data_IF_088140964134
#
_entry.id   IF_088140964134
#
_cell.length_a   1.000
_cell.length_b   1.000
_cell.length_c   1.000
_cell.angle_alpha   90.00
_cell.angle_beta   90.00
_cell.angle_gamma   90.00
#
_symmetry.space_group_name_H-M   'P 1'
#
loop_
_entity.id
_entity.type
_entity.pdbx_description
1 polymer ?
#
# COMPACT_ATOMS: atom_id res chain seq x y z
N UNK A 1 6.57 -17.70 8.95
CA UNK A 1 5.19 -16.88 8.35
C UNK A 1 4.50 -17.53 10.14
N UNK A 2 5.16 -17.26 11.40
CA UNK A 2 4.02 -17.52 12.41
C UNK A 2 2.94 -15.99 12.63
N UNK A 3 3.89 -14.98 13.02
CA UNK A 3 3.04 -13.40 13.15
C UNK A 3 2.00 -13.76 12.53
N UNK A 4 2.74 -13.78 10.55
CA UNK A 4 1.20 -12.89 9.78
C UNK A 4 0.08 -13.99 9.68
N UNK A 5 0.34 -14.90 10.13
CA UNK A 5 -0.79 -16.44 10.20
C UNK A 5 -1.58 -15.95 11.45
N UNK A 6 -1.48 -15.40 12.38
CA UNK A 6 -2.07 -14.96 13.53
C UNK A 6 -2.99 -13.74 13.25
N UNK A 7 -2.20 -12.93 12.37
CA UNK A 7 -3.51 -11.84 12.11
C UNK A 7 -4.53 -12.04 11.13
N UNK A 8 -4.23 -12.96 10.62
CA UNK A 8 -5.42 -13.96 9.65
C UNK A 8 -6.58 -13.89 10.77
N UNK A 9 -7.75 -13.52 11.62
CA UNK A 9 -8.39 -13.79 11.81
C UNK A 9 -10.15 -13.36 11.59
N UNK A 10 -10.59 -13.71 11.60
CA UNK A 10 -11.96 -13.38 11.62
C UNK A 10 -12.77 -12.01 12.23
N UNK A 11 -12.49 -11.65 13.30
CA UNK A 11 -12.12 -10.16 14.11
C UNK A 11 -11.78 -9.57 13.04
N UNK A 12 -10.59 -9.12 12.85
CA UNK A 12 -9.80 -8.44 11.77
C UNK A 12 -10.17 -8.60 10.51
N UNK A 13 -10.95 -9.41 9.58
CA UNK A 13 -11.58 -9.72 8.30
C UNK A 13 -12.99 -8.35 8.38
N UNK A 14 -13.33 -8.80 9.90
CA UNK A 14 -14.83 -8.30 10.20
C UNK A 14 -15.05 -6.78 10.41
N UNK A 15 -13.52 -6.44 10.80
CA UNK A 15 -13.40 -4.86 11.38
C UNK A 15 -13.13 -4.06 10.35
N UNK A 16 -12.63 -4.78 9.18
CA UNK A 16 -12.12 -3.90 8.12
C UNK A 16 -13.69 -3.97 6.94
N UNK A 17 -13.76 -5.12 6.70
CA UNK A 17 -15.31 -5.21 6.03
C UNK A 17 -16.37 -3.75 6.63
N UNK A 18 -16.12 -3.42 7.93
CA UNK A 18 -16.77 -2.69 8.58
C UNK A 18 -16.56 -1.50 8.31
N UNK A 19 -15.24 -1.18 8.41
CA UNK A 19 -14.60 -0.02 7.96
C UNK A 19 -14.86 0.64 6.77
N UNK A 20 -15.49 0.18 5.71
CA UNK A 20 -15.23 0.12 4.46
C UNK A 20 -16.89 1.23 4.16
N UNK A 21 -17.55 1.07 4.95
CA UNK A 21 -18.49 2.09 4.95
C UNK A 21 -18.06 3.83 4.70
N UNK A 22 -17.08 4.01 5.36
CA UNK A 22 -16.06 5.32 5.93
C UNK A 22 -15.29 6.00 4.67
N UNK A 23 -14.99 4.86 3.83
CA UNK A 23 -14.15 5.40 2.67
C UNK A 23 -14.61 6.67 1.94
N UNK A 24 -15.92 6.73 1.64
CA UNK A 24 -16.14 8.39 0.76
C UNK A 24 -17.02 9.22 2.17
N UNK A 25 -17.27 8.78 3.07
CA UNK A 25 -17.97 10.08 3.80
C UNK A 25 -16.99 9.95 5.14
N UNK A 26 -15.63 9.56 5.65
CA UNK A 26 -14.50 10.22 6.33
C UNK A 26 -13.30 9.39 5.73
N UNK A 27 -12.83 9.65 5.01
CA UNK A 27 -11.11 8.79 4.35
C UNK A 27 -10.25 8.55 5.58
N UNK A 28 -10.06 9.87 6.50
CA UNK A 28 -8.90 9.92 7.05
C UNK A 28 -9.13 8.92 8.32
N UNK A 29 -10.56 8.67 8.24
CA UNK A 29 -10.87 7.36 9.37
C UNK A 29 -10.88 6.08 8.68
N UNK A 30 -11.07 5.69 7.33
CA UNK A 30 -10.99 4.79 6.92
C UNK A 30 -10.10 4.00 6.57
N UNK A 31 -8.65 5.22 5.31
CA UNK A 31 -7.40 5.00 4.97
C UNK A 31 -6.53 4.86 6.46
N UNK A 32 -6.62 5.78 7.62
CA UNK A 32 -5.86 5.86 8.44
C UNK A 32 -5.60 4.41 9.58
N UNK A 33 -7.43 3.66 9.31
CA UNK A 33 -7.09 2.59 10.11
C UNK A 33 -6.56 1.40 9.33
N UNK A 34 -6.65 2.04 7.93
CA UNK A 34 -6.29 0.57 6.93
C UNK A 34 -4.61 0.92 7.43
N UNK A 35 -4.25 1.82 6.82
CA UNK A 35 -2.82 2.29 7.42
C UNK A 35 -2.19 1.79 8.39
N UNK A 36 -2.37 1.68 9.63
CA UNK A 36 -2.41 0.83 10.50
C UNK A 36 -2.10 -0.34 10.80
N UNK A 37 -3.21 -1.06 9.96
CA UNK A 37 -3.72 -2.63 9.35
C UNK A 37 -2.26 -3.10 8.27
N UNK A 38 -2.28 -2.60 7.59
CA UNK A 38 -1.09 -2.58 6.85
C UNK A 38 0.24 -2.58 7.04
N UNK A 39 0.48 -1.43 7.36
CA UNK A 39 1.96 -1.40 8.79
C UNK A 39 2.09 -2.71 9.83
N UNK A 40 1.04 -2.78 10.23
CA UNK A 40 1.68 -4.02 11.19
C UNK A 40 1.49 -4.83 10.43
N UNK A 41 0.74 -5.78 9.25
CA UNK A 41 0.63 -6.90 8.72
C UNK A 41 2.26 -6.83 7.59
N UNK A 42 2.80 -5.53 7.40
CA UNK A 42 4.16 -5.65 6.58
C UNK A 42 5.21 -5.90 7.90
N UNK A 43 4.88 -5.44 9.03
CA UNK A 43 6.24 -5.74 10.14
C UNK A 43 6.16 -7.02 10.31
N UNK A 44 4.74 -7.39 10.62
CA UNK A 44 4.97 -9.25 10.89
C UNK A 44 5.34 -9.82 9.82
N UNK A 45 5.17 -9.11 8.59
CA UNK A 45 6.21 -10.25 7.63
C UNK A 45 7.75 -9.85 7.58
N UNK A 46 8.09 -8.77 7.67
CA UNK A 46 9.66 -8.25 7.96
C UNK A 46 9.74 -9.65 9.42
N UNK A 47 9.06 -9.30 10.26
CA UNK A 47 9.51 -10.33 11.78
C UNK A 47 9.53 -11.73 10.84
N UNK A 48 8.38 -12.50 10.31
CA UNK A 48 8.69 -13.54 9.92
C UNK A 48 9.66 -13.79 8.85
N UNK A 49 10.07 -13.06 8.27
CA UNK A 49 11.38 -13.28 7.39
C UNK A 49 12.97 -12.46 7.38
N UNK A 50 12.71 -12.55 9.10
CA UNK A 50 13.87 -11.70 9.53
C UNK A 50 14.53 -10.67 9.54
N UNK A 51 13.89 -10.18 9.01
CA UNK A 51 13.78 -8.26 8.40
C UNK A 51 13.16 -7.26 9.69
N UNK A 52 13.43 -6.47 9.73
CA UNK A 52 13.29 -4.85 10.51
C UNK A 52 12.50 -3.87 10.17
N UNK A 53 11.39 -3.75 10.22
CA UNK A 53 10.68 -2.43 9.89
C UNK A 53 10.98 -1.03 10.25
N UNK A 54 11.81 -0.90 11.40
CA UNK A 54 12.64 0.23 11.57
C UNK A 54 14.02 0.04 11.13
N UNK A 55 14.21 1.11 11.31
CA UNK A 55 15.50 1.96 10.52
C UNK A 55 15.20 1.04 8.94
N UNK A 56 14.31 0.34 8.26
CA UNK A 56 14.13 0.45 6.78
C UNK A 56 13.59 1.22 5.82
N UNK A 57 13.80 1.82 4.35
CA UNK A 57 13.35 2.30 3.81
C UNK A 57 11.93 1.74 2.69
N UNK A 58 11.10 2.27 2.87
CA UNK A 58 10.10 1.92 2.32
C UNK A 58 9.45 2.58 1.47
N UNK A 59 9.13 2.14 0.07
CA UNK A 59 8.50 2.99 -0.68
C UNK A 59 7.02 2.53 -1.35
N UNK A 60 6.07 3.33 -0.99
CA UNK A 60 4.87 3.30 -1.37
C UNK A 60 4.39 3.84 -2.97
N UNK A 61 4.46 2.88 -3.88
CA UNK A 61 4.46 3.12 -5.04
C UNK A 61 2.67 2.99 -5.47
N UNK A 62 2.10 4.44 -5.74
CA UNK A 62 0.69 4.52 -5.97
C UNK A 62 -0.22 5.31 -4.15
N UNK A 63 1.19 5.62 -3.44
CA UNK A 63 0.78 6.29 -2.26
C UNK A 63 0.07 7.12 -1.73
N UNK A 64 -1.05 7.66 -3.24
CA UNK A 64 -1.97 9.07 -3.21
C UNK A 64 -1.90 10.34 -1.98
N UNK A 65 -2.33 10.39 -1.28
CA UNK A 65 -2.30 11.78 -0.05
C UNK A 65 -1.64 11.35 0.67
N UNK A 66 -0.91 10.30 0.57
CA UNK A 66 0.07 10.13 2.37
C UNK A 66 -0.59 9.75 3.21
N UNK A 67 -1.79 8.73 2.95
CA UNK A 67 -2.40 8.31 4.59
C UNK A 67 -1.47 7.24 5.15
N UNK A 68 -0.82 6.52 4.57
CA UNK A 68 0.37 5.27 5.27
C UNK A 68 1.48 5.83 6.12
N UNK A 69 1.64 6.84 5.15
CA UNK A 69 3.73 8.08 6.02
C UNK A 69 3.37 7.86 7.93
N UNK A 70 2.36 8.17 8.05
CA UNK A 70 2.41 8.40 9.54
C UNK A 70 2.52 6.79 10.43
N UNK A 71 1.89 5.55 9.93
CA UNK A 71 1.73 4.40 10.21
C UNK A 71 3.20 3.46 10.41
N UNK A 72 3.77 3.92 9.09
CA UNK A 72 5.49 3.59 8.70
C UNK A 72 6.54 4.43 9.65
N UNK A 73 6.39 5.31 9.99
CA UNK A 73 7.01 6.65 10.26
C UNK A 73 7.13 6.07 12.28
N UNK A 74 5.64 5.76 12.43
CA UNK A 74 6.02 5.23 14.25
C UNK A 74 6.41 4.04 14.31
N UNK A 75 6.35 3.90 13.30
CA UNK A 75 7.04 1.91 13.37
C UNK A 75 9.23 2.24 13.11
N UNK A 76 9.67 3.76 12.98
CA UNK A 76 10.51 3.74 12.83
C UNK A 76 11.11 3.53 11.03
N UNK A 77 10.50 3.68 10.44
CA UNK A 77 10.80 3.53 8.74
C UNK A 77 10.67 4.70 8.43
N UNK A 78 12.16 5.24 7.06
CA UNK A 78 12.06 6.06 5.84
C UNK A 78 10.80 5.91 5.07
N UNK A 79 9.84 6.68 5.06
CA UNK A 79 8.93 6.48 4.07
C UNK A 79 8.77 7.60 2.90
N UNK A 80 8.85 6.40 1.69
CA UNK A 80 9.16 7.40 0.54
C UNK A 80 7.25 6.94 -0.31
N UNK A 81 6.60 7.99 -0.82
CA UNK A 81 5.91 7.75 -1.28
C UNK A 81 5.97 8.08 -2.81
N UNK A 82 5.44 7.19 -3.71
CA UNK A 82 5.45 7.59 -5.24
C UNK A 82 3.80 8.01 -5.87
N UNK A 83 3.48 8.76 -6.81
CA UNK A 83 2.35 9.01 -7.54
C UNK A 83 2.41 10.19 -8.23
N UNK A 84 1.41 9.30 -9.90
CA UNK A 84 1.51 10.30 -10.33
C UNK A 84 0.61 11.40 -10.41
N UNK A 85 -0.55 11.64 -9.68
CA UNK A 85 -1.39 12.30 -9.94
C UNK A 85 -0.79 13.64 -8.71
N UNK A 86 -0.78 14.91 -9.21
CA UNK A 86 -0.32 15.92 -7.98
C UNK A 86 -1.54 15.90 -6.69
N UNK A 87 -3.21 16.28 -7.74
CA UNK A 87 -4.22 16.45 -7.13
C UNK A 87 -4.45 15.10 -5.76
N UNK A 88 -4.52 14.27 -6.27
CA UNK A 88 -4.04 13.10 -5.44
C UNK A 88 -3.21 13.39 -4.41
N UNK A 89 -2.05 13.97 -4.38
CA UNK A 89 -1.36 13.96 -3.23
C UNK A 89 -1.26 15.30 -2.43
N UNK A 90 -2.37 15.94 -3.08
CA UNK A 90 -2.64 17.11 -2.45
C UNK A 90 -4.21 17.23 -1.57
N UNK A 91 -4.69 16.00 -2.24
CA UNK A 91 -6.06 15.99 -1.73
C UNK A 91 -6.65 15.99 -0.21
N UNK A 92 -5.48 15.09 0.36
CA UNK A 92 -5.91 14.97 2.31
C UNK A 92 -5.27 16.14 3.36
N UNK A 93 -4.37 17.14 2.67
CA UNK A 93 -3.57 17.95 2.94
C UNK A 93 -2.47 17.59 4.44
N UNK A 94 -1.97 16.39 3.93
CA UNK A 94 -1.07 15.01 4.06
C UNK A 94 0.40 15.74 3.85
N UNK A 95 1.37 16.15 4.92
CA UNK A 95 2.66 16.53 4.57
C UNK A 95 2.96 15.45 4.54
N UNK A 96 3.28 15.18 3.52
CA UNK A 96 4.51 13.64 3.17
C UNK A 96 6.15 14.33 3.41
N UNK A 97 6.90 13.62 4.16
CA UNK A 97 8.38 14.32 4.29
C UNK A 97 9.19 14.03 2.19
N UNK A 98 8.92 12.77 2.39
CA UNK A 98 9.24 12.46 1.05
C UNK A 98 8.54 11.76 0.09
N UNK A 99 7.40 12.80 -0.77
CA UNK A 99 6.57 12.74 -1.77
C UNK A 99 7.25 12.87 -3.35
N UNK A 100 6.97 12.08 -4.25
CA UNK A 100 7.53 11.87 -5.41
C UNK A 100 6.44 11.64 -6.59
N UNK A 101 7.04 13.14 -7.45
CA UNK A 101 5.82 12.71 -8.64
C UNK A 101 6.37 11.25 -9.58
N UNK A 102 5.65 10.59 -9.85
CA UNK A 102 5.95 9.32 -11.35
C UNK A 102 4.91 8.54 -11.30
N UNK A 103 5.60 7.97 -12.59
CA UNK A 103 4.58 6.22 -12.91
C UNK A 103 5.53 5.32 -12.19
N UNK A 104 4.54 4.24 -11.15
CA UNK A 104 4.80 3.19 -11.32
C UNK A 104 5.77 2.33 -11.92
N UNK A 105 5.31 2.37 -12.77
CA UNK A 105 5.74 1.16 -14.81
C UNK A 105 7.02 1.95 -14.68
N UNK A 106 7.47 2.83 -14.61
CA UNK A 106 8.90 3.67 -14.40
C UNK A 106 9.30 4.53 -13.36
N UNK A 107 9.98 3.83 -11.80
CA UNK A 107 10.32 4.33 -11.22
C UNK A 107 11.28 5.00 -11.26
N UNK A 108 11.37 6.09 -10.92
CA UNK A 108 12.84 7.60 -11.02
C UNK A 108 13.48 7.07 -9.77
N UNK A 109 13.51 5.34 -9.27
CA UNK A 109 14.55 5.42 -8.17
C UNK A 109 15.86 4.65 -8.82
N UNK A 110 17.36 4.74 -8.14
CA UNK A 110 17.93 3.48 -8.50
C UNK A 110 17.68 2.24 -7.87
N UNK A 111 18.40 1.27 -8.75
CA UNK A 111 18.56 -0.54 -8.36
C UNK A 111 18.95 -0.22 -7.09
N UNK A 112 18.22 -1.60 -6.36
CA UNK A 112 18.22 -1.81 -4.87
C UNK A 112 18.81 -0.38 -3.95
N UNK A 113 17.45 0.30 -3.95
CA UNK A 113 17.58 1.57 -3.30
C UNK A 113 16.48 1.38 -2.08
N UNK A 114 15.80 0.63 -2.06
CA UNK A 114 14.29 0.05 -0.83
C UNK A 114 14.64 -1.44 -0.15
N UNK A 115 14.42 -1.35 1.08
CA UNK A 115 14.56 -2.57 1.79
C UNK A 115 13.28 -2.75 1.31
N UNK A 116 12.02 -2.42 1.34
CA UNK A 116 10.78 -2.84 1.48
C UNK A 116 9.89 -1.82 -0.06
N UNK A 117 9.45 -2.38 -0.64
CA UNK A 117 8.52 -1.73 -1.92
C UNK A 117 6.99 -2.46 -1.47
N UNK A 118 5.73 -1.61 -1.74
CA UNK A 118 4.61 -2.04 -1.58
C UNK A 118 3.62 -1.39 -2.50
N UNK A 119 2.53 -1.96 -2.80
CA UNK A 119 1.84 -1.10 -3.46
C UNK A 119 0.10 -1.36 -2.96
N UNK A 120 -0.62 -0.63 -3.14
CA UNK A 120 -1.53 -0.98 -2.01
C UNK A 120 -2.95 -0.78 -2.91
N UNK A 121 -3.90 -1.47 -3.81
CA UNK A 121 -5.33 -0.76 -4.58
C UNK A 121 -4.37 0.01 -5.72
N UNK A 122 -3.71 -0.71 -6.31
CA UNK A 122 -2.91 0.19 -7.38
C UNK A 122 -3.35 -0.67 -8.59
N UNK A 123 -2.79 -1.97 -8.34
CA UNK A 123 -2.54 -2.37 -9.52
C UNK A 123 -3.75 -2.56 -10.56
N UNK A 124 -4.92 -2.65 -9.94
CA UNK A 124 -6.12 -2.63 -10.57
C UNK A 124 -6.40 -1.52 -11.83
N UNK A 125 -5.74 -0.57 -11.59
CA UNK A 125 -5.98 0.89 -12.29
C UNK A 125 -4.44 0.76 -13.32
N UNK A 126 -3.38 -0.06 -13.45
CA UNK A 126 -2.35 0.28 -14.46
C UNK A 126 -2.71 -0.54 -15.81
N UNK A 127 -2.78 -0.41 -16.86
CA UNK A 127 -2.63 -0.87 -18.09
C UNK A 127 -2.01 -2.10 -18.19
N UNK A 128 -0.68 -1.84 -17.44
CA UNK A 128 0.58 -3.38 -17.40
C UNK A 128 0.76 -3.37 -16.19
N UNK A 129 0.19 -3.81 -14.99
CA UNK A 129 0.57 -3.95 -13.77
C UNK A 129 1.90 -5.01 -13.62
N UNK A 130 2.44 -5.44 -14.49
CA UNK A 130 3.11 -6.75 -14.60
C UNK A 130 4.70 -5.63 -15.02
N UNK A 131 4.88 -4.28 -15.30
CA UNK A 131 6.18 -3.58 -15.66
C UNK A 131 5.91 -2.88 -13.95
N UNK A 132 5.36 -2.62 -13.79
CA UNK A 132 4.83 -1.54 -11.80
C UNK A 132 5.79 -2.87 -11.09
N UNK A 133 5.40 -4.68 -11.28
CA UNK A 133 5.82 -5.49 -10.61
C UNK A 133 7.37 -5.53 -11.00
N UNK A 134 7.70 -5.28 -12.17
CA UNK A 134 9.32 -5.43 -12.37
C UNK A 134 10.00 -4.30 -11.60
N UNK A 135 9.80 -3.28 -12.20
CA UNK A 135 10.06 -2.14 -11.33
C UNK A 135 10.28 -2.06 -9.84
N UNK A 136 8.86 -2.19 -8.82
CA UNK A 136 9.06 -2.74 -7.86
C UNK A 136 10.29 -3.65 -7.55
N UNK A 137 10.57 -4.82 -8.35
CA UNK A 137 11.95 -5.55 -8.09
C UNK A 137 12.86 -5.00 -8.21
N UNK A 138 13.42 -4.26 -9.46
CA UNK A 138 14.17 -3.38 -9.63
C UNK A 138 14.84 -2.66 -8.49
N UNK A 139 13.69 -2.01 -7.89
CA UNK A 139 14.35 -0.71 -7.05
C UNK A 139 13.88 -1.36 -5.18
N UNK A 140 14.11 -2.47 -5.53
CA UNK A 140 14.22 -3.46 -4.07
C UNK A 140 15.39 -4.07 -3.81
N UNK A 141 16.18 -3.88 -3.06
CA UNK A 141 17.65 -4.56 -2.73
C UNK A 141 17.19 -6.50 -2.25
N UNK A 142 18.25 -6.82 -2.60
CA UNK A 142 18.21 -7.89 -2.76
C UNK A 142 17.93 -8.07 -1.24
N UNK A 143 17.08 -9.61 -0.78
CA UNK A 143 16.57 -9.74 0.14
C UNK A 143 15.77 -9.22 0.65
N UNK A 144 15.84 -7.54 0.61
CA UNK A 144 14.07 -7.05 0.75
C UNK A 144 12.81 -7.24 0.26
N UNK A 145 11.82 -6.83 0.30
CA UNK A 145 10.43 -7.45 0.17
C UNK A 145 9.43 -6.77 -0.60
N UNK A 146 8.99 -6.82 -1.57
CA UNK A 146 8.17 -6.69 -2.62
C UNK A 146 6.36 -7.51 -2.07
N UNK A 147 5.64 -6.14 -2.03
CA UNK A 147 4.31 -6.64 -1.66
C UNK A 147 3.57 -5.71 -2.03
N UNK A 148 2.47 -6.60 -3.24
CA UNK A 148 1.31 -6.14 -4.36
C UNK A 148 0.25 -6.81 -3.47
N UNK A 149 -1.03 -5.93 -3.57
CA UNK A 149 -2.07 -6.02 -2.49
C UNK A 149 -2.59 -5.44 -3.94
N UNK A 150 -4.00 -5.52 -4.64
CA UNK A 150 -4.95 -5.68 -5.16
C UNK A 150 -6.33 -6.01 -4.98
N UNK A 151 -7.31 -5.37 -5.75
CA UNK A 151 -8.92 -5.79 -5.76
C UNK A 151 -8.95 -6.44 -6.12
N UNK A 152 -9.35 -7.90 -5.97
CA UNK A 152 -10.13 -8.85 -6.95
C UNK A 152 -11.23 -8.47 -7.72
N UNK A 153 -11.47 -8.42 -9.30
CA UNK A 153 -12.43 -7.79 -9.80
C UNK A 153 -13.36 -8.86 -9.21
N UNK A 154 -13.78 -9.88 -9.09
CA UNK A 154 -14.68 -10.58 -8.74
C UNK A 154 -15.35 -10.82 -7.08
N UNK A 155 -14.18 -10.25 -6.40
CA UNK A 155 -14.84 -9.89 -5.03
C UNK A 155 -15.96 -9.16 -4.62
N UNK A 156 -16.39 -8.70 -3.51
CA UNK A 156 -17.75 -8.04 -3.24
C UNK A 156 -17.13 -6.37 -3.36
N UNK A 157 -16.04 -6.18 -3.36
CA UNK A 157 -15.58 -4.88 -3.68
C UNK A 157 -15.37 -4.36 -5.08
N UNK A 158 -14.90 -5.63 -5.92
CA UNK A 158 -14.46 -5.22 -7.18
C UNK A 158 -15.32 -4.81 -8.27
N UNK A 159 -15.15 -4.37 -8.84
CA UNK A 159 -15.53 -3.49 -10.01
C UNK A 159 -16.15 -1.63 -9.12
N UNK A 160 -15.70 -1.53 -7.99
CA UNK A 160 -16.22 -0.35 -7.27
C UNK A 160 -15.95 0.85 -8.31
N UNK A 161 -15.42 1.02 -9.45
CA UNK A 161 -15.43 2.03 -10.26
C UNK A 161 -16.62 2.17 -11.66
N UNK A 162 -17.52 0.77 -11.36
CA UNK A 162 -19.09 0.84 -12.24
C UNK A 162 -19.81 0.23 -11.62
N UNK A 163 -19.73 0.16 -10.41
CA UNK A 163 -20.86 0.45 -9.30
C UNK A 163 -21.30 -1.48 -8.64
N UNK A 164 -21.75 -1.80 -7.37
CA UNK A 164 -21.75 -2.73 -6.52
C UNK A 164 -22.18 -4.06 -7.46
N UNK A 165 -23.21 -3.63 -8.39
CA UNK A 165 -23.81 -5.10 -9.43
C UNK A 165 -23.02 -5.13 -10.41
N UNK A 166 -22.82 -4.29 -11.00
CA UNK A 166 -22.79 -3.95 -12.67
C UNK A 166 -21.59 -4.39 -13.11
N UNK A 167 -20.55 -5.43 -12.31
CA UNK A 167 -19.06 -6.22 -12.64
C UNK A 167 -19.71 -7.30 -12.95
N UNK A 168 -21.08 -8.00 -12.36
CA UNK A 168 -21.43 -9.27 -12.34
C UNK A 168 -21.76 -9.59 -13.70
N UNK A 169 -22.00 -9.05 -14.13
CA UNK A 169 -22.66 -8.38 -15.51
C UNK A 169 -22.28 -8.67 -17.03
#
# INVERSE_FOLDING_TARGET
>A
MKRTRAMATLRRSWRLLRSFRFEQSQPAVFYGGLAEDTAALIDALCHDHSLSLTGARVLDVGGGPGYFASAFSQRGASYVGLEPDVGEMAAAGIEVSQAVRGDGTRLPFADDTFDITYSSNVAEHIPNPWDMGEEMLRVTKPGGLVILSYTVWLGPFGGHETGLWEHYV
#
